data_IF_481382378150
#
_entry.id   IF_481382378150
#
_cell.length_a   1.000
_cell.length_b   1.000
_cell.length_c   1.000
_cell.angle_alpha   90.00
_cell.angle_beta   90.00
_cell.angle_gamma   90.00
#
_symmetry.space_group_name_H-M   'P 1'
#
loop_
_entity.id
_entity.type
_entity.pdbx_description
1 polymer ?
#
# COMPACT_ATOMS: atom_id res chain seq x y z
N UNK A 1 3.67 -29.37 -5.15
CA UNK A 1 2.65 -28.21 -6.06
C UNK A 1 2.78 -26.94 -4.76
N UNK A 2 2.91 -26.30 -4.68
CA UNK A 2 3.17 -25.08 -3.95
C UNK A 2 1.91 -24.28 -3.67
N UNK A 3 0.70 -24.14 -2.86
CA UNK A 3 -0.61 -23.07 -2.98
C UNK A 3 -0.05 -21.89 -2.58
N UNK A 4 -0.49 -20.59 -2.17
CA UNK A 4 -0.76 -19.48 -1.95
C UNK A 4 -1.40 -19.96 -0.51
N UNK A 5 -0.74 -19.09 0.36
CA UNK A 5 -0.80 -19.38 2.09
C UNK A 5 -2.33 -18.52 2.05
N UNK A 6 -3.43 -18.86 2.65
CA UNK A 6 -4.75 -18.14 3.06
C UNK A 6 -4.34 -17.75 4.25
N UNK A 7 -4.47 -16.33 5.09
CA UNK A 7 -4.65 -16.00 6.22
C UNK A 7 -6.00 -15.58 6.67
N UNK A 8 -6.46 -15.86 7.77
CA UNK A 8 -7.74 -15.33 8.18
C UNK A 8 -7.12 -13.83 9.15
N UNK A 9 -8.26 -13.00 8.16
CA UNK A 9 -8.10 -11.69 8.68
C UNK A 9 -9.59 -10.72 8.91
N UNK A 10 -9.51 -9.89 9.54
CA UNK A 10 -10.50 -9.03 9.65
C UNK A 10 -10.40 -8.16 8.50
N UNK A 11 -11.71 -7.85 7.98
CA UNK A 11 -11.93 -7.00 6.86
C UNK A 11 -13.01 -6.66 6.99
N UNK A 12 -13.42 -4.98 7.21
CA UNK A 12 -14.82 -4.65 7.16
C UNK A 12 -15.61 -4.74 8.01
N UNK A 13 -14.85 -5.32 9.22
CA UNK A 13 -15.85 -5.55 10.39
C UNK A 13 -16.06 -6.85 10.35
N UNK A 14 -15.70 -7.62 9.53
CA UNK A 14 -16.23 -9.50 9.54
C UNK A 14 -14.55 -10.08 9.96
N UNK A 15 -14.55 -10.53 10.87
CA UNK A 15 -13.84 -11.38 11.75
C UNK A 15 -13.29 -12.81 10.62
N UNK A 16 -11.89 -13.50 10.74
CA UNK A 16 -12.36 -14.32 10.17
C UNK A 16 -12.03 -14.68 9.01
N UNK A 17 -11.94 -13.54 7.62
CA UNK A 17 -12.07 -13.90 6.35
C UNK A 17 -10.96 -14.11 5.77
N UNK A 18 -11.20 -15.72 4.45
CA UNK A 18 -10.12 -15.74 4.02
C UNK A 18 -9.42 -14.59 3.59
N UNK A 19 -8.43 -14.39 3.58
CA UNK A 19 -7.61 -13.44 2.64
C UNK A 19 -6.23 -13.71 2.40
N UNK A 20 -5.67 -13.58 1.18
CA UNK A 20 -4.32 -13.72 0.65
C UNK A 20 -3.22 -12.38 0.42
N UNK A 21 -2.17 -12.72 0.29
CA UNK A 21 -1.16 -11.41 -0.21
C UNK A 21 -1.41 -11.01 -1.28
N UNK A 22 -1.77 -10.09 -2.07
CA UNK A 22 -1.88 -9.42 -3.62
C UNK A 22 -0.48 -9.74 -3.94
N UNK A 23 0.84 -9.47 -3.44
CA UNK A 23 2.09 -9.59 -3.84
C UNK A 23 2.33 -11.01 -4.06
N UNK A 24 2.35 -11.75 -2.81
CA UNK A 24 2.80 -13.21 -3.37
C UNK A 24 1.44 -13.93 -4.24
N UNK A 25 0.64 -13.45 -4.49
CA UNK A 25 -0.66 -14.33 -5.84
C UNK A 25 -0.13 -13.70 -7.08
N UNK A 26 0.10 -12.02 -6.93
CA UNK A 26 1.21 -11.72 -8.25
C UNK A 26 2.02 -12.58 -8.73
N UNK A 27 3.45 -12.67 -7.36
CA UNK A 27 4.51 -13.43 -8.01
C UNK A 27 4.14 -14.66 -8.35
N UNK A 28 3.61 -15.77 -7.39
CA UNK A 28 2.90 -16.94 -8.38
C UNK A 28 2.10 -17.35 -8.90
N UNK A 29 1.48 -16.21 -9.60
CA UNK A 29 0.87 -16.31 -10.80
C UNK A 29 1.62 -16.00 -12.06
N UNK A 30 3.11 -15.32 -11.71
CA UNK A 30 4.24 -15.14 -12.27
C UNK A 30 3.62 -14.11 -13.65
N UNK A 31 2.79 -13.41 -13.76
CA UNK A 31 2.46 -12.02 -14.52
C UNK A 31 3.18 -11.09 -14.72
N UNK A 32 4.03 -11.14 -15.97
CA UNK A 32 4.96 -10.15 -16.72
C UNK A 32 4.36 -8.42 -16.49
N UNK A 33 3.33 -8.26 -15.90
CA UNK A 33 2.88 -6.69 -15.47
C UNK A 33 2.90 -6.37 -14.49
N UNK A 34 3.70 -5.10 -14.33
CA UNK A 34 3.68 -4.32 -13.21
C UNK A 34 2.72 -4.62 -12.00
N UNK A 35 3.24 -4.74 -10.94
CA UNK A 35 1.95 -5.02 -9.68
C UNK A 35 0.80 -4.16 -9.91
N UNK A 36 1.34 -2.74 -9.48
CA UNK A 36 0.35 -1.80 -9.81
C UNK A 36 -0.51 -1.85 -10.92
N UNK A 37 -0.09 -1.85 -11.46
CA UNK A 37 -1.33 -1.59 -13.10
C UNK A 37 -2.29 -3.38 -12.68
N UNK A 38 -1.65 -4.55 -12.56
CA UNK A 38 -2.14 -5.77 -12.12
C UNK A 38 -3.05 -5.45 -11.16
N UNK A 39 -3.10 -4.92 -9.89
CA UNK A 39 -3.67 -4.67 -9.27
C UNK A 39 -4.79 -3.55 -9.37
N UNK A 40 -4.85 -2.77 -9.89
CA UNK A 40 -6.19 -1.70 -10.80
C UNK A 40 -6.58 -3.06 -11.22
N UNK A 41 -6.42 -3.18 -12.42
CA UNK A 41 -7.06 -4.56 -13.15
C UNK A 41 -7.90 -5.29 -12.70
N UNK A 42 -7.34 -6.30 -11.49
CA UNK A 42 -8.14 -7.24 -11.04
C UNK A 42 -9.12 -6.55 -10.08
N UNK A 43 -8.95 -5.60 -9.19
CA UNK A 43 -10.12 -5.10 -8.33
C UNK A 43 -11.24 -3.84 -9.19
N UNK A 44 -10.64 -3.98 -10.57
CA UNK A 44 -11.72 -3.24 -11.31
C UNK A 44 -12.88 -4.86 -11.93
N UNK A 45 -11.75 -4.91 -12.61
CA UNK A 45 -12.87 -6.47 -12.63
C UNK A 45 -13.50 -7.41 -11.92
N UNK A 46 -13.00 -7.22 -10.40
CA UNK A 46 -14.07 -8.19 -9.57
C UNK A 46 -14.69 -6.99 -9.05
N UNK A 47 -14.54 -5.66 -9.03
CA UNK A 47 -15.41 -4.76 -8.44
C UNK A 47 -15.28 -4.82 -7.14
N UNK A 48 -14.18 -5.15 -6.87
CA UNK A 48 -13.64 -4.90 -5.26
C UNK A 48 -13.49 -3.43 -4.57
N UNK A 49 -14.35 -3.54 -3.42
CA UNK A 49 -14.27 -2.47 -2.36
C UNK A 49 -13.11 -2.12 -1.10
N UNK A 50 -12.55 -1.17 -0.98
CA UNK A 50 -11.88 -0.72 -0.26
C UNK A 50 -12.18 -1.02 0.97
N UNK A 51 -11.93 -1.84 2.33
CA UNK A 51 -12.23 -1.80 3.08
C UNK A 51 -13.95 -2.59 3.56
N UNK A 52 -13.92 -3.37 2.28
CA UNK A 52 -14.83 -4.50 2.59
C UNK A 52 -14.61 -5.95 1.86
N UNK A 53 -13.44 -5.75 0.58
CA UNK A 53 -13.73 -6.90 -0.01
C UNK A 53 -11.58 -6.94 -0.11
N UNK A 54 -10.93 -5.95 0.18
CA UNK A 54 -9.53 -5.60 0.47
C UNK A 54 -9.04 -4.43 1.65
N UNK A 55 -8.33 -5.09 1.98
CA UNK A 55 -7.21 -3.34 2.57
C UNK A 55 -5.77 -3.48 2.19
N UNK A 56 -5.56 -1.91 1.79
CA UNK A 56 -4.33 -1.60 1.58
C UNK A 56 -3.62 -1.32 2.49
N UNK A 57 -3.10 -2.51 3.11
CA UNK A 57 -1.90 -2.48 4.66
C UNK A 57 -0.46 -1.06 3.86
N UNK A 58 -0.93 -0.05 3.84
CA UNK A 58 0.23 0.71 4.11
C UNK A 58 0.93 0.31 5.37
N UNK A 59 2.11 0.63 5.07
CA UNK A 59 3.23 -0.07 5.75
C UNK A 59 3.21 1.80 6.63
N UNK A 60 2.97 1.21 7.94
CA UNK A 60 2.82 2.57 9.11
C UNK A 60 4.25 3.68 8.19
N UNK A 61 4.09 4.29 7.72
CA UNK A 61 5.31 5.24 7.35
C UNK A 61 5.16 6.25 8.65
N UNK A 62 5.42 5.50 9.59
CA UNK A 62 5.90 6.54 10.85
C UNK A 62 6.69 7.11 10.66
N UNK A 63 6.33 8.65 10.25
CA UNK A 63 6.95 9.46 10.16
C UNK A 63 5.62 10.76 10.55
N UNK A 64 5.62 10.65 11.95
CA UNK A 64 4.56 11.73 12.03
C UNK A 64 5.26 13.25 12.11
N UNK A 65 6.60 13.11 11.55
CA UNK A 65 7.31 14.67 10.47
C UNK A 65 7.29 14.71 9.47
N UNK A 66 5.77 14.51 8.94
CA UNK A 66 6.16 14.21 7.21
C UNK A 66 7.11 15.46 6.63
N UNK A 67 8.12 15.27 6.18
CA UNK A 67 8.55 16.02 4.80
C UNK A 67 8.83 16.93 4.69
N UNK A 68 9.37 17.91 5.49
CA UNK A 68 9.70 19.45 5.28
C UNK A 68 10.89 19.59 6.81
N UNK A 69 12.22 19.31 7.12
CA UNK A 69 12.56 20.60 7.83
C UNK A 69 12.53 21.65 7.63
N UNK A 70 12.07 22.30 8.51
CA UNK A 70 11.45 23.27 8.76
C UNK A 70 12.82 24.29 9.02
N UNK A 71 14.11 24.11 8.17
CA UNK A 71 14.99 24.67 8.26
C UNK A 71 14.84 25.78 6.63
N UNK A 72 14.05 26.54 6.56
CA UNK A 72 14.43 27.95 5.60
C UNK A 72 15.66 28.72 6.77
N UNK A 73 16.71 27.86 6.81
CA UNK A 73 17.66 29.23 7.89
C UNK A 73 17.73 30.80 6.80
N UNK A 74 17.79 31.70 7.89
CA UNK A 74 17.66 32.69 7.15
C UNK A 74 19.05 33.26 6.17
N UNK A 75 19.04 32.62 5.05
CA UNK A 75 20.33 33.38 4.18
C UNK A 75 19.84 34.55 3.81
N UNK A 76 19.69 35.65 4.54
CA UNK A 76 19.86 37.13 3.85
C UNK A 76 20.74 37.67 4.40
N UNK A 77 21.96 37.72 3.02
CA UNK A 77 22.92 38.43 3.27
C UNK A 77 22.77 39.71 3.80
N UNK A 78 24.28 39.46 4.66
CA UNK A 78 24.29 41.31 4.99
C UNK A 78 24.75 42.22 3.40
N UNK A 79 23.84 43.58 3.89
CA UNK A 79 24.65 44.59 2.99
C UNK A 79 24.90 46.16 4.43
N UNK A 80 26.01 46.26 4.33
CA UNK A 80 26.37 47.55 5.20
C UNK A 80 25.64 48.62 4.43
N UNK A 81 25.15 49.48 4.63
CA UNK A 81 25.53 51.05 4.92
C UNK A 81 24.62 52.13 5.97
#
# INVERSE_FOLDING_TARGET
MDLIKITPATIGGEANVQTVNARELHEKLGSREPYSQWVQVQLARLRLIEGRDFVVSQPALNNPLGGRPSRLGPLGRGRAR
#
